data_IF_919395660053
#
_entry.id   IF_919395660053
#
_cell.length_a   1.000
_cell.length_b   1.000
_cell.length_c   1.000
_cell.angle_alpha   90.00
_cell.angle_beta   90.00
_cell.angle_gamma   90.00
#
_symmetry.space_group_name_H-M   'P 1'
#
loop_
_entity.id
_entity.type
_entity.pdbx_description
1 polymer ?
#
# COMPACT_ATOMS: atom_id res chain seq x y z
N UNK A 1 9.28 -12.24 -9.39
CA UNK A 1 9.85 -10.47 -10.03
C UNK A 1 9.58 -9.59 -8.56
N UNK A 2 11.10 -8.77 -8.89
CA UNK A 2 11.17 -7.77 -8.34
C UNK A 2 10.20 -7.04 -7.68
N UNK A 3 9.52 -7.18 -6.67
CA UNK A 3 8.17 -6.32 -6.09
C UNK A 3 8.54 -4.90 -5.20
N UNK A 4 9.17 -3.78 -5.35
CA UNK A 4 9.28 -2.99 -4.62
C UNK A 4 8.52 -2.51 -3.31
N UNK A 5 7.52 -2.53 -3.77
CA UNK A 5 6.25 -2.08 -3.01
C UNK A 5 4.66 -2.87 -3.14
N UNK A 6 4.43 -3.07 -2.50
CA UNK A 6 2.78 -3.40 -2.51
C UNK A 6 1.65 -2.49 -1.65
N UNK A 7 0.51 -1.81 -1.82
CA UNK A 7 -0.32 -1.40 -0.81
C UNK A 7 -1.59 -1.12 -1.81
N UNK A 8 -2.80 -1.63 -1.10
CA UNK A 8 -4.12 -1.63 -1.37
C UNK A 8 -4.48 -0.06 -0.65
N UNK A 9 -5.48 0.34 -2.28
CA UNK A 9 -6.19 1.71 -1.65
C UNK A 9 -7.54 0.93 -1.38
N UNK A 10 -8.74 1.25 -0.33
CA UNK A 10 -9.64 0.92 0.14
C UNK A 10 -10.88 2.14 0.39
N UNK A 11 -11.46 2.09 0.09
CA UNK A 11 -13.03 3.45 0.03
C UNK A 11 -13.84 2.17 0.99
N UNK A 12 -13.40 2.94 2.50
CA UNK A 12 -14.58 2.26 3.24
C UNK A 12 -15.11 3.49 3.97
N UNK A 13 -16.41 3.72 4.13
CA UNK A 13 -17.58 4.92 4.80
C UNK A 13 -17.39 6.08 4.62
N UNK A 14 -16.76 5.85 2.63
CA UNK A 14 -16.12 7.30 2.32
C UNK A 14 -14.86 7.54 2.30
N UNK A 15 -14.33 7.11 3.28
CA UNK A 15 -13.00 7.24 3.36
C UNK A 15 -12.13 6.73 2.30
N UNK A 16 -11.06 7.07 1.88
CA UNK A 16 -9.95 6.41 1.75
C UNK A 16 -9.00 6.10 2.55
N UNK A 17 -8.55 4.96 2.51
CA UNK A 17 -7.88 3.99 3.04
C UNK A 17 -6.68 3.44 2.33
N UNK A 18 -5.35 3.05 3.32
CA UNK A 18 -4.24 2.47 3.19
C UNK A 18 -4.07 1.49 3.69
N UNK A 19 -3.83 -0.07 3.17
CA UNK A 19 -3.86 -0.96 3.60
C UNK A 19 -1.81 -1.38 3.12
N UNK A 20 -0.75 -1.06 3.80
CA UNK A 20 0.62 -1.47 3.52
C UNK A 20 0.40 -3.06 3.70
N UNK A 21 1.37 -3.36 2.32
CA UNK A 21 1.49 -4.86 2.35
C UNK A 21 3.24 -5.38 2.78
N UNK A 22 3.67 -6.09 3.87
CA UNK A 22 5.14 -6.75 4.33
C UNK A 22 5.42 -7.00 2.69
N UNK A 23 6.22 -6.26 2.05
CA UNK A 23 7.68 -6.51 0.89
C UNK A 23 7.71 -8.01 1.09
N UNK A 24 7.63 -8.70 1.99
CA UNK A 24 7.65 -10.19 2.06
C UNK A 24 6.78 -11.12 2.23
N UNK A 25 5.86 -10.75 1.99
CA UNK A 25 4.91 -11.41 1.65
C UNK A 25 3.66 -10.81 -0.16
N UNK A 26 4.48 -9.76 -0.59
CA UNK A 26 4.18 -9.68 -1.71
C UNK A 26 4.30 -9.88 -2.82
N UNK A 27 4.86 -10.99 -3.01
CA UNK A 27 4.82 -11.91 -4.35
C UNK A 27 3.77 -13.26 -4.07
N UNK A 28 3.55 -13.60 -2.63
CA UNK A 28 2.16 -14.31 -2.17
C UNK A 28 1.30 -13.40 -2.14
N UNK A 29 0.88 -12.30 -2.35
CA UNK A 29 0.05 -11.44 -2.46
C UNK A 29 -0.36 -11.36 -3.82
N UNK A 30 0.48 -10.74 -4.49
CA UNK A 30 0.53 -10.78 -6.30
C UNK A 30 0.08 -11.62 -6.46
N UNK A 31 0.80 -12.92 -5.81
CA UNK A 31 -0.29 -14.10 -7.32
C UNK A 31 -1.30 -14.40 -6.69
N UNK A 32 -2.17 -13.99 -5.64
CA UNK A 32 -3.51 -14.27 -4.89
C UNK A 32 -4.45 -13.04 -5.74
N UNK A 33 -3.74 -12.44 -6.36
CA UNK A 33 -4.61 -10.98 -7.03
C UNK A 33 -6.07 -11.92 -8.26
N UNK A 34 -5.07 -12.78 -9.50
CA UNK A 34 -5.75 -13.36 -10.63
C UNK A 34 -7.02 -13.83 -10.19
N UNK A 35 -7.40 -14.07 -8.92
CA UNK A 35 -8.63 -14.92 -8.25
C UNK A 35 -9.78 -13.46 -8.17
N UNK A 36 -9.36 -12.62 -7.58
CA UNK A 36 -9.94 -11.25 -7.67
C UNK A 36 -9.97 -10.19 -9.27
N UNK A 37 -9.16 -10.44 -10.06
CA UNK A 37 -9.59 -10.01 -11.31
C UNK A 37 -10.85 -10.12 -12.36
N UNK A 38 -11.05 -9.13 -12.80
CA UNK A 38 -12.10 -9.02 -13.97
C UNK A 38 -11.98 -10.48 -15.15
N UNK A 39 -12.80 -11.44 -14.91
CA UNK A 39 -12.50 -12.35 -16.44
C UNK A 39 -11.55 -13.38 -15.84
N UNK A 40 -11.09 -13.56 -14.50
CA UNK A 40 -10.70 -14.42 -13.80
C UNK A 40 -9.43 -15.52 -14.70
N UNK A 41 -8.07 -14.35 -14.64
CA UNK A 41 -7.17 -15.03 -15.55
C UNK A 41 -6.76 -15.58 -15.31
N UNK A 42 -5.79 -16.85 -15.15
CA UNK A 42 -5.14 -17.92 -14.77
C UNK A 42 -4.06 -17.23 -14.05
N UNK A 43 -3.36 -15.96 -14.57
CA UNK A 43 -2.15 -15.44 -13.72
C UNK A 43 -2.54 -13.90 -13.77
N UNK A 44 -1.74 -13.27 -12.60
CA UNK A 44 -2.42 -11.94 -12.02
C UNK A 44 -1.72 -11.07 -13.07
N UNK A 45 -2.74 -10.07 -14.01
CA UNK A 45 -2.18 -9.15 -14.66
C UNK A 45 -2.18 -7.43 -14.29
N UNK A 46 -0.67 -6.96 -14.75
CA UNK A 46 -0.07 -5.87 -14.50
C UNK A 46 -0.33 -4.88 -15.45
N UNK A 47 -0.74 -3.75 -15.46
CA UNK A 47 -1.19 -2.89 -16.02
C UNK A 47 -0.10 -1.84 -15.64
N UNK A 48 0.98 -1.33 -17.24
CA UNK A 48 1.57 -0.52 -17.07
C UNK A 48 1.32 0.36 -17.15
N UNK A 49 1.61 1.59 -16.05
CA UNK A 49 1.28 2.92 -15.84
C UNK A 49 1.75 3.94 -16.98
N UNK A 50 1.53 4.78 -17.14
CA UNK A 50 2.25 6.13 -18.26
C UNK A 50 3.11 6.83 -17.51
N UNK A 51 4.43 6.76 -17.86
CA UNK A 51 4.97 8.11 -17.47
C UNK A 51 5.18 9.13 -16.36
N UNK A 52 3.88 9.91 -17.29
CA UNK A 52 3.31 11.37 -16.62
C UNK A 52 2.33 10.90 -15.35
N UNK A 53 1.90 9.54 -14.95
CA UNK A 53 0.86 9.19 -13.95
C UNK A 53 1.96 8.01 -13.10
N UNK A 54 3.00 7.83 -13.55
CA UNK A 54 4.29 7.15 -11.82
C UNK A 54 5.25 8.40 -11.32
N UNK A 55 5.13 9.87 -12.08
CA UNK A 55 5.91 10.71 -11.43
C UNK A 55 4.30 11.35 -10.53
N UNK A 56 3.14 11.33 -10.40
CA UNK A 56 2.61 11.95 -9.86
C UNK A 56 2.38 10.76 -8.56
N UNK A 57 2.07 9.32 -8.20
CA UNK A 57 2.15 8.75 -7.85
C UNK A 57 2.93 8.57 -6.87
N UNK A 58 4.46 8.60 -7.39
CA UNK A 58 5.84 8.45 -6.59
C UNK A 58 5.46 9.77 -5.75
N UNK A 59 5.31 10.54 -6.25
CA UNK A 59 4.96 11.51 -4.70
C UNK A 59 4.30 11.82 -4.10
N UNK A 60 2.91 10.94 -4.54
CA UNK A 60 1.81 10.86 -3.40
C UNK A 60 2.58 9.72 -2.50
N UNK A 61 2.92 8.60 -2.96
CA UNK A 61 3.63 7.51 -2.12
C UNK A 61 4.12 7.76 -1.30
N UNK A 62 5.46 8.72 -1.83
CA UNK A 62 6.83 9.13 -0.41
C UNK A 62 5.68 10.59 0.39
N UNK A 63 4.55 10.94 -0.01
CA UNK A 63 4.03 11.89 0.91
C UNK A 63 3.01 10.85 2.23
N UNK A 64 2.76 10.16 1.53
CA UNK A 64 1.88 9.29 2.42
C UNK A 64 2.57 7.91 3.89
N UNK A 65 4.26 8.11 3.14
CA UNK A 65 5.28 6.46 4.11
C UNK A 65 5.51 7.83 4.92
N UNK A 66 5.61 9.46 4.76
CA UNK A 66 5.89 10.00 5.80
C UNK A 66 5.35 10.74 6.86
N UNK A 67 3.55 10.91 6.51
CA UNK A 67 2.72 10.90 6.89
C UNK A 67 2.52 9.43 7.90
N UNK A 68 2.33 8.29 7.66
CA UNK A 68 2.28 7.53 8.17
C UNK A 68 3.07 6.98 9.43
N UNK A 69 4.50 7.07 9.21
CA UNK A 69 5.63 7.13 9.79
C UNK A 69 5.73 7.96 11.20
N UNK A 70 5.44 9.12 10.78
CA UNK A 70 5.09 10.91 11.37
C UNK A 70 3.76 10.11 12.68
N UNK A 71 2.79 9.13 12.27
CA UNK A 71 1.48 9.08 13.20
C UNK A 71 1.90 7.58 14.17
N UNK A 72 3.09 6.59 13.46
CA UNK A 72 3.38 5.65 14.20
C UNK A 72 4.35 6.29 15.14
N UNK A 73 5.33 7.69 15.16
CA UNK A 73 6.31 7.67 16.37
C UNK A 73 5.34 8.31 16.92
N UNK A 74 4.20 9.44 16.74
CA UNK A 74 3.45 9.87 17.40
C UNK A 74 2.57 8.75 18.57
N UNK A 75 2.12 7.48 18.02
CA UNK A 75 1.57 6.83 18.66
C UNK A 75 2.36 5.98 19.47
N UNK A 76 4.04 5.82 19.66
CA UNK A 76 4.73 4.80 20.51
C UNK A 76 5.02 6.11 21.22
N UNK A 77 5.32 7.28 21.21
CA UNK A 77 5.72 8.18 22.22
C UNK A 77 4.43 8.43 23.23
N UNK A 78 2.60 8.41 22.69
CA UNK A 78 1.89 8.19 23.63
C UNK A 78 2.21 7.15 24.84
N UNK A 79 2.05 6.10 24.09
CA UNK A 79 2.47 4.64 24.63
C UNK A 79 3.81 4.21 25.40
N UNK A 80 4.76 5.09 25.49
CA UNK A 80 5.87 5.14 26.54
C UNK A 80 5.93 6.24 27.11
N UNK A 81 4.60 6.76 27.36
CA UNK A 81 4.42 7.95 28.49
C UNK A 81 3.07 7.50 28.79
N UNK A 82 2.99 6.33 29.83
CA UNK A 82 1.87 6.49 30.84
C UNK A 82 2.68 5.91 32.24
N UNK A 83 3.13 7.76 32.16
CA UNK A 83 2.88 7.55 34.67
C UNK A 83 3.01 8.88 34.54
N UNK A 84 2.37 9.39 35.16
CA UNK A 84 2.04 11.14 35.40
C UNK A 84 1.20 11.20 36.69
#
# INVERSE_FOLDING_TARGET
>A
MNIEQVAIFIRVDGRTTLAPIDPNMAEAFVGMLSAFQTGTPKETKLVVLPKHTVKQLGAMTAALAREIALRQQSKQKKAESPQG
#
